data_IF_504468816856
#
_entry.id   IF_504468816856
#
_cell.length_a   1.000
_cell.length_b   1.000
_cell.length_c   1.000
_cell.angle_alpha   90.00
_cell.angle_beta   90.00
_cell.angle_gamma   90.00
#
_symmetry.space_group_name_H-M   'P 1'
#
loop_
_entity.id
_entity.type
_entity.pdbx_description
1 polymer ?
#
# COMPACT_ATOMS: atom_id res chain seq x y z
N UNK A 1 7.05 64.34 -7.78
CA UNK A 1 6.18 64.45 -8.49
C UNK A 1 6.01 63.74 -9.63
N UNK A 2 5.15 62.89 -10.06
CA UNK A 2 3.87 62.75 -10.72
C UNK A 2 3.44 63.66 -11.66
N UNK A 3 3.06 63.17 -13.18
CA UNK A 3 2.03 62.61 -13.35
C UNK A 3 2.07 62.19 -14.52
N UNK A 4 1.79 60.75 -14.93
CA UNK A 4 0.68 60.84 -16.35
C UNK A 4 1.38 61.00 -17.55
N UNK A 5 1.13 60.04 -18.78
CA UNK A 5 -0.23 58.89 -18.88
C UNK A 5 -0.55 59.26 -20.44
N UNK A 6 -0.32 57.35 -21.29
CA UNK A 6 -1.23 57.53 -22.72
C UNK A 6 -0.87 58.18 -23.66
N UNK A 7 -0.63 57.51 -25.05
CA UNK A 7 -1.52 56.59 -25.32
C UNK A 7 -0.59 55.52 -26.56
N UNK A 8 -0.64 54.28 -26.48
CA UNK A 8 -1.67 53.37 -27.45
C UNK A 8 -1.70 53.54 -28.89
N UNK A 9 -0.79 52.53 -29.21
CA UNK A 9 -0.98 52.12 -30.64
C UNK A 9 -1.03 50.23 -30.49
N UNK A 10 -2.33 49.45 -30.51
CA UNK A 10 -2.31 48.30 -30.55
C UNK A 10 -2.17 48.07 -32.65
N UNK A 11 -1.00 47.16 -32.80
CA UNK A 11 -1.41 46.39 -34.19
C UNK A 11 -1.74 45.06 -33.47
N UNK A 12 -3.40 44.53 -33.30
CA UNK A 12 -4.27 43.75 -34.00
C UNK A 12 -3.82 43.18 -35.15
N UNK A 13 -2.82 41.68 -35.02
CA UNK A 13 -3.04 40.73 -35.83
C UNK A 13 -3.28 39.58 -35.72
N UNK A 14 -4.73 39.08 -35.53
CA UNK A 14 -5.30 38.18 -35.24
C UNK A 14 -4.72 37.62 -36.18
N UNK A 15 -4.82 35.91 -36.06
CA UNK A 15 -5.24 34.54 -36.73
C UNK A 15 -4.00 33.78 -36.94
N UNK A 16 -3.34 32.63 -35.96
CA UNK A 16 -4.05 31.64 -35.99
C UNK A 16 -3.45 31.11 -34.83
N UNK A 17 -4.46 30.80 -33.88
CA UNK A 17 -4.49 29.42 -33.22
C UNK A 17 -3.06 29.08 -32.32
N UNK A 18 -2.83 29.04 -30.90
CA UNK A 18 -2.75 27.67 -30.18
C UNK A 18 -1.98 26.80 -30.17
N UNK A 19 -0.73 26.62 -29.73
CA UNK A 19 -0.72 26.23 -28.29
C UNK A 19 0.96 25.80 -27.70
N UNK A 20 1.43 26.65 -26.52
CA UNK A 20 2.35 27.17 -25.34
C UNK A 20 3.11 25.46 -26.00
N UNK A 21 4.65 25.84 -26.41
CA UNK A 21 5.86 25.77 -25.76
C UNK A 21 5.76 25.69 -24.25
N UNK A 22 5.40 24.00 -23.43
CA UNK A 22 5.12 23.58 -22.40
C UNK A 22 7.33 22.95 -22.13
N UNK A 23 8.04 23.15 -21.85
CA UNK A 23 9.11 22.58 -21.42
C UNK A 23 8.73 21.41 -20.25
N UNK A 24 8.45 20.22 -21.25
CA UNK A 24 8.41 18.91 -20.30
C UNK A 24 9.67 19.11 -19.53
N UNK A 25 10.03 19.22 -18.59
CA UNK A 25 11.02 18.54 -17.72
C UNK A 25 10.42 17.27 -17.20
N UNK A 26 11.26 16.61 -18.10
CA UNK A 26 10.79 15.07 -17.88
C UNK A 26 11.26 14.22 -16.29
N UNK A 27 9.71 14.16 -15.64
CA UNK A 27 10.23 13.67 -14.14
C UNK A 27 10.86 12.25 -14.67
N UNK A 28 12.14 12.16 -14.26
CA UNK A 28 12.87 11.01 -13.83
C UNK A 28 11.86 9.74 -13.26
N UNK A 29 11.84 8.57 -14.01
CA UNK A 29 11.26 7.51 -13.34
C UNK A 29 11.91 7.53 -12.21
N UNK A 30 10.30 7.47 -11.41
CA UNK A 30 9.76 6.39 -10.17
C UNK A 30 8.69 5.99 -10.45
N UNK A 31 8.68 4.92 -11.42
CA UNK A 31 7.62 3.46 -11.91
C UNK A 31 8.12 2.59 -9.95
N UNK A 32 8.29 3.00 -9.01
CA UNK A 32 8.72 2.14 -7.81
C UNK A 32 6.91 2.49 -6.91
N UNK A 33 6.48 0.94 -6.38
CA UNK A 33 5.41 0.74 -5.67
C UNK A 33 3.72 1.22 -6.03
N UNK A 34 3.49 1.11 -7.53
CA UNK A 34 1.81 1.25 -7.00
C UNK A 34 1.51 -0.20 -7.63
N UNK A 35 2.33 -1.67 -7.31
CA UNK A 35 1.75 -3.02 -7.57
C UNK A 35 1.55 -3.05 -6.33
N UNK A 36 0.23 -4.10 -5.94
CA UNK A 36 0.11 -4.73 -4.88
C UNK A 36 -0.51 -4.47 -3.64
N UNK A 37 -1.11 -3.27 -3.43
CA UNK A 37 -2.00 -2.66 -2.14
C UNK A 37 -3.40 -3.40 -2.02
N UNK A 38 -3.69 -4.33 -3.15
CA UNK A 38 -4.91 -4.85 -3.43
C UNK A 38 -4.93 -6.19 -3.09
N UNK A 39 -4.13 -7.14 -2.33
CA UNK A 39 -4.59 -8.37 -1.92
C UNK A 39 -4.56 -8.95 -0.55
N UNK A 40 -4.04 -7.66 0.64
CA UNK A 40 -4.50 -7.80 1.91
C UNK A 40 -5.61 -7.81 2.42
N UNK A 41 -6.69 -8.01 1.98
CA UNK A 41 -7.87 -7.89 2.75
C UNK A 41 -7.75 -8.19 4.12
N UNK A 42 -7.62 -7.71 5.20
CA UNK A 42 -7.92 -7.98 6.47
C UNK A 42 -9.05 -7.82 7.24
N UNK A 43 -9.77 -8.69 7.77
CA UNK A 43 -9.20 -9.94 8.59
C UNK A 43 -9.40 -11.25 7.84
N UNK A 44 -8.06 -11.78 7.19
CA UNK A 44 -7.91 -12.61 6.25
C UNK A 44 -7.94 -14.53 7.13
N UNK A 45 -8.85 -15.10 6.68
CA UNK A 45 -9.12 -16.25 6.73
C UNK A 45 -8.76 -17.43 5.98
N UNK A 46 -7.65 -18.75 5.71
CA UNK A 46 -7.92 -19.29 5.15
C UNK A 46 -8.96 -20.61 5.53
N UNK A 47 -9.77 -21.33 4.72
CA UNK A 47 -10.36 -22.01 4.61
C UNK A 47 -10.12 -23.41 3.95
N UNK A 48 -9.93 -24.47 4.71
CA UNK A 48 -9.98 -25.85 3.47
C UNK A 48 -10.84 -26.63 4.01
N UNK A 49 -11.68 -27.13 3.52
CA UNK A 49 -12.67 -28.09 3.41
C UNK A 49 -13.92 -27.35 4.40
N UNK A 50 -14.21 -26.62 4.59
CA UNK A 50 -15.34 -25.68 5.38
C UNK A 50 -14.71 -25.82 7.03
N UNK A 51 -13.02 -25.81 7.13
CA UNK A 51 -12.48 -25.76 7.96
C UNK A 51 -11.84 -24.36 8.16
N UNK A 52 -11.83 -23.42 9.00
CA UNK A 52 -10.60 -22.53 9.13
C UNK A 52 -9.25 -22.65 9.92
N UNK A 53 -8.13 -22.80 9.03
CA UNK A 53 -7.49 -23.72 9.31
C UNK A 53 -5.73 -22.28 9.80
N UNK A 54 -6.07 -21.06 9.01
CA UNK A 54 -5.03 -20.06 9.55
C UNK A 54 -6.01 -18.48 9.57
N UNK A 55 -6.13 -17.55 10.62
CA UNK A 55 -6.50 -16.33 10.41
C UNK A 55 -5.77 -15.38 11.08
N UNK A 56 -5.80 -14.38 10.17
CA UNK A 56 -4.88 -13.51 10.58
C UNK A 56 -5.84 -12.22 10.81
N UNK A 57 -5.44 -11.33 11.94
CA UNK A 57 -6.40 -10.25 12.19
C UNK A 57 -4.94 -8.87 12.32
N UNK A 58 -5.47 -7.28 11.99
CA UNK A 58 -4.78 -6.69 12.54
C UNK A 58 -4.84 -6.12 14.29
N UNK A 59 -3.75 -6.20 14.42
CA UNK A 59 -3.68 -5.81 15.96
C UNK A 59 -4.51 -4.34 16.08
N UNK A 60 -4.75 -3.87 17.55
CA UNK A 60 -5.26 -3.02 17.64
C UNK A 60 -4.15 -2.11 18.72
N UNK A 61 -4.31 -0.66 18.36
CA UNK A 61 -3.23 -0.02 18.52
C UNK A 61 -2.45 -0.35 20.33
N UNK A 62 -3.27 -0.56 21.24
CA UNK A 62 -3.21 -1.12 22.28
C UNK A 62 -2.42 -1.87 22.52
N UNK A 63 -2.68 -3.31 22.01
CA UNK A 63 -1.72 -4.37 21.14
C UNK A 63 -0.48 -4.21 20.90
N UNK A 64 0.01 -3.39 19.44
CA UNK A 64 1.14 -3.16 19.29
C UNK A 64 1.88 -2.32 20.50
N UNK A 65 1.28 -1.12 20.95
CA UNK A 65 1.98 -0.65 21.67
C UNK A 65 2.57 -1.58 22.85
N UNK A 66 1.45 -2.67 23.09
CA UNK A 66 2.18 -3.87 24.37
C UNK A 66 3.41 -4.95 23.96
N UNK A 67 3.33 -4.67 22.53
CA UNK A 67 3.94 -5.74 21.55
C UNK A 67 5.31 -5.04 21.90
N UNK A 68 5.19 -3.59 21.84
CA UNK A 68 6.77 -3.20 21.37
C UNK A 68 7.30 -2.80 22.70
N UNK A 69 6.38 -2.76 23.87
CA UNK A 69 6.69 -2.48 25.10
C UNK A 69 7.17 -3.66 25.35
N UNK A 70 6.94 -4.75 25.25
CA UNK A 70 7.39 -6.44 25.13
C UNK A 70 8.63 -6.79 24.48
N UNK A 71 9.01 -5.54 23.71
CA UNK A 71 9.73 -5.95 22.86
C UNK A 71 9.74 -7.15 22.26
N UNK A 72 8.62 -7.89 21.34
CA UNK A 72 7.99 -9.03 20.78
C UNK A 72 8.67 -8.61 19.51
N UNK A 73 8.34 -9.57 19.19
CA UNK A 73 9.56 -9.84 17.42
C UNK A 73 8.36 -10.42 16.85
N UNK A 74 8.46 -10.15 15.22
CA UNK A 74 7.66 -11.38 14.14
C UNK A 74 8.35 -12.85 14.35
N UNK A 75 7.14 -13.59 14.57
CA UNK A 75 7.43 -15.01 14.89
C UNK A 75 7.94 -15.19 13.64
N UNK A 76 7.84 -14.63 12.23
CA UNK A 76 8.90 -15.45 11.09
C UNK A 76 9.73 -15.08 10.86
N UNK A 77 9.83 -13.88 11.07
CA UNK A 77 11.02 -12.81 10.72
C UNK A 77 11.97 -12.25 11.39
N UNK A 78 11.95 -12.03 12.56
CA UNK A 78 12.52 -11.79 13.96
C UNK A 78 12.51 -9.65 13.67
N UNK A 79 11.20 -9.62 12.54
CA UNK A 79 11.53 -7.99 12.48
C UNK A 79 10.56 -7.39 13.77
N UNK A 80 10.97 -6.56 14.22
CA UNK A 80 10.44 -5.51 15.73
C UNK A 80 8.94 -5.08 15.48
N UNK A 81 8.45 -4.52 14.10
CA UNK A 81 7.46 -4.06 13.68
C UNK A 81 6.42 -4.57 13.56
N UNK A 82 5.80 -5.39 14.63
CA UNK A 82 4.85 -6.55 14.55
C UNK A 82 3.47 -5.39 14.13
N UNK A 83 2.12 -6.00 13.48
CA UNK A 83 0.96 -5.55 12.98
C UNK A 83 -0.20 -6.19 13.03
N UNK A 84 0.08 -7.29 13.19
CA UNK A 84 -1.00 -8.23 12.76
C UNK A 84 -0.65 -9.39 14.13
N UNK A 85 -1.74 -10.43 13.89
CA UNK A 85 -2.00 -11.76 14.85
C UNK A 85 -2.20 -12.36 13.84
N UNK A 86 -1.48 -13.78 13.55
CA UNK A 86 -1.91 -15.17 13.13
C UNK A 86 -2.34 -16.10 14.22
N UNK A 87 -3.47 -16.61 13.76
CA UNK A 87 -3.98 -17.70 14.85
C UNK A 87 -3.94 -19.13 13.92
N UNK A 88 -3.57 -20.21 14.36
CA UNK A 88 -3.30 -21.33 13.71
C UNK A 88 -3.59 -22.43 14.84
N UNK A 89 -4.20 -23.35 14.58
CA UNK A 89 -4.30 -24.49 14.93
C UNK A 89 -4.42 -24.21 16.45
N UNK A 90 -4.78 -23.39 16.87
CA UNK A 90 -5.02 -22.50 18.47
C UNK A 90 -3.76 -21.94 19.26
N UNK A 91 -2.85 -21.79 18.41
CA UNK A 91 -1.91 -20.76 18.96
C UNK A 91 -1.65 -19.07 18.01
N UNK A 92 -1.49 -18.00 18.80
CA UNK A 92 -1.36 -16.86 18.64
C UNK A 92 -0.10 -16.65 18.15
N UNK A 93 0.52 -15.75 16.97
CA UNK A 93 1.41 -15.37 16.75
C UNK A 93 1.74 -14.00 16.35
N UNK A 94 2.44 -13.27 16.74
CA UNK A 94 2.26 -11.50 16.56
C UNK A 94 3.72 -11.66 15.06
N UNK A 95 2.99 -11.02 14.12
CA UNK A 95 3.50 -11.12 12.81
C UNK A 95 3.89 -9.59 12.77
N UNK A 96 4.41 -9.40 11.46
CA UNK A 96 5.24 -8.08 10.80
C UNK A 96 4.27 -7.98 9.07
N UNK A 97 4.01 -6.77 8.55
CA UNK A 97 2.59 -6.26 7.45
C UNK A 97 3.70 -6.97 6.53
N UNK A 98 4.69 -7.48 6.21
CA UNK A 98 5.41 -8.12 4.99
C UNK A 98 5.23 -9.36 5.38
N UNK A 99 5.74 -9.92 6.32
CA UNK A 99 4.98 -11.33 6.76
C UNK A 99 3.55 -11.88 6.61
N UNK A 100 2.61 -10.92 7.11
CA UNK A 100 1.15 -11.53 6.81
C UNK A 100 0.74 -10.95 5.40
N UNK A 101 1.22 -10.03 4.63
CA UNK A 101 0.94 -9.98 3.04
C UNK A 101 1.31 -11.34 2.42
N UNK A 102 2.99 -11.86 2.69
CA UNK A 102 3.61 -12.70 2.18
C UNK A 102 2.64 -14.01 2.11
N UNK A 103 1.77 -14.34 3.70
CA UNK A 103 1.12 -15.35 3.95
C UNK A 103 -0.19 -15.32 2.94
N UNK A 104 -0.80 -14.52 3.03
CA UNK A 104 -1.70 -14.19 2.23
C UNK A 104 -1.87 -14.95 0.58
N UNK A 105 -0.61 -14.32 -0.28
CA UNK A 105 -0.24 -14.19 -1.24
C UNK A 105 0.28 -16.13 -1.40
N UNK A 106 0.78 -16.98 -0.46
CA UNK A 106 1.33 -18.37 -0.47
C UNK A 106 -0.53 -18.70 -0.61
N UNK A 107 -1.45 -18.85 0.48
CA UNK A 107 -2.33 -19.19 0.56
C UNK A 107 -3.09 -19.15 -0.59
N UNK A 108 -3.30 -17.84 -0.75
CA UNK A 108 -3.78 -17.97 -2.44
C UNK A 108 -3.68 -18.72 -2.95
N UNK A 109 -2.19 -19.06 -3.82
CA UNK A 109 -1.71 -19.74 -4.62
C UNK A 109 -2.40 -20.80 -4.44
N UNK A 110 -1.99 -21.53 -2.96
CA UNK A 110 -2.10 -22.81 -2.63
C UNK A 110 -4.33 -23.32 -3.11
N UNK A 111 -4.84 -22.36 -2.32
CA UNK A 111 -6.41 -22.38 -2.90
C UNK A 111 -6.24 -22.87 -4.30
N UNK A 112 -5.62 -21.78 -5.01
CA UNK A 112 -6.07 -21.85 -6.70
C UNK A 112 -5.20 -22.71 -7.41
N UNK A 113 -4.23 -23.72 -6.74
CA UNK A 113 -4.01 -25.12 -7.20
C UNK A 113 -4.86 -25.92 -7.11
N UNK A 114 -5.67 -25.89 -5.64
CA UNK A 114 -6.02 -27.15 -5.43
C UNK A 114 -7.51 -26.98 -6.02
N UNK A 115 -8.11 -26.18 -6.76
CA UNK A 115 -9.14 -26.37 -7.55
C UNK A 115 -8.90 -26.88 -8.98
N UNK A 116 -7.39 -27.34 -9.43
CA UNK A 116 -7.34 -27.59 -10.98
C UNK A 116 -7.50 -29.15 -10.89
N UNK A 117 -8.15 -29.79 -9.76
CA UNK A 117 -8.00 -31.19 -9.68
C UNK A 117 -9.33 -31.48 -9.35
#
# INVERSE_FOLDING_TARGET
MSTRSLQTELEVYESASTRALVVLEHPRESGTAVLEEAVANFPFSLTIADRVISTIIELTPEARARARTKQRRCSLCGNKEVAYEKQSGGFSHLICKNCAIHYIRDADALQQKAWIH
#
